data_IF_655508064807
#
_entry.id   IF_655508064807
#
_cell.length_a   1.000
_cell.length_b   1.000
_cell.length_c   1.000
_cell.angle_alpha   90.00
_cell.angle_beta   90.00
_cell.angle_gamma   90.00
#
_symmetry.space_group_name_H-M   'P 1'
#
loop_
_entity.id
_entity.type
_entity.pdbx_description
1 polymer ?
#
# COMPACT_ATOMS: atom_id res chain seq x y z
N UNK A 1 -12.42 -29.81 -13.03
CA UNK A 1 -11.14 -29.08 -12.84
C UNK A 1 -11.85 -27.78 -12.85
N UNK A 2 -11.19 -26.57 -11.78
CA UNK A 2 -11.45 -25.54 -11.85
C UNK A 2 -11.02 -24.83 -13.18
N UNK A 3 -11.33 -23.39 -13.67
CA UNK A 3 -10.92 -23.19 -14.74
C UNK A 3 -10.06 -21.79 -14.13
N UNK A 4 -9.03 -21.49 -14.54
CA UNK A 4 -7.88 -20.31 -14.11
C UNK A 4 -9.01 -18.71 -14.63
N UNK A 5 -8.78 -17.97 -13.45
CA UNK A 5 -9.33 -16.77 -13.66
C UNK A 5 -9.06 -15.91 -14.40
N UNK A 6 -7.62 -16.38 -14.75
CA UNK A 6 -7.50 -15.55 -16.05
C UNK A 6 -7.61 -15.70 -17.60
N UNK A 7 -8.29 -17.23 -17.55
CA UNK A 7 -9.57 -17.09 -19.33
C UNK A 7 -11.10 -17.05 -18.93
N UNK A 8 -11.45 -16.71 -17.48
CA UNK A 8 -12.92 -16.80 -17.33
C UNK A 8 -13.36 -15.01 -17.87
N UNK A 9 -14.37 -14.53 -18.32
CA UNK A 9 -15.47 -13.85 -18.66
C UNK A 9 -16.02 -13.45 -17.71
N UNK A 10 -16.07 -11.69 -17.43
CA UNK A 10 -17.06 -11.10 -16.65
C UNK A 10 -18.12 -11.56 -16.20
N UNK A 11 -18.89 -12.48 -16.94
CA UNK A 11 -20.25 -13.01 -16.37
C UNK A 11 -20.07 -14.15 -15.54
N UNK A 12 -18.61 -15.53 -15.92
CA UNK A 12 -18.43 -16.19 -15.33
C UNK A 12 -17.81 -15.59 -13.80
N UNK A 13 -17.26 -14.87 -13.90
CA UNK A 13 -16.93 -14.12 -12.56
C UNK A 13 -17.79 -13.21 -11.82
N UNK A 14 -18.90 -13.39 -11.83
CA UNK A 14 -20.12 -13.01 -11.14
C UNK A 14 -20.71 -11.66 -11.21
N UNK A 15 -19.68 -11.13 -12.52
CA UNK A 15 -20.02 -9.40 -13.41
C UNK A 15 -19.23 -8.62 -12.98
N UNK A 16 -19.52 -7.08 -13.48
CA UNK A 16 -18.31 -6.09 -13.10
C UNK A 16 -17.81 -5.52 -11.86
N UNK A 17 -19.03 -6.22 -10.82
CA UNK A 17 -18.41 -5.71 -9.29
C UNK A 17 -17.97 -6.28 -8.79
N UNK A 18 -18.04 -8.01 -9.24
CA UNK A 18 -17.59 -8.85 -8.25
C UNK A 18 -15.69 -8.92 -8.02
N UNK A 19 -15.76 -9.31 -6.55
CA UNK A 19 -14.37 -9.15 -6.31
C UNK A 19 -13.41 -10.01 -7.58
N UNK A 20 -14.04 -11.32 -7.54
CA UNK A 20 -12.56 -11.45 -8.89
C UNK A 20 -12.82 -10.94 -10.13
N UNK A 21 -13.67 -9.96 -10.42
CA UNK A 21 -13.59 -9.18 -11.82
C UNK A 21 -12.69 -7.88 -11.32
N UNK A 22 -12.82 -7.73 -9.93
CA UNK A 22 -11.58 -6.28 -9.69
C UNK A 22 -9.71 -7.20 -9.90
N UNK A 23 -9.48 -8.62 -8.86
CA UNK A 23 -8.76 -8.41 -8.93
C UNK A 23 -7.51 -8.89 -10.35
N UNK A 24 -8.23 -9.55 -11.18
CA UNK A 24 -8.23 -9.96 -12.25
C UNK A 24 -7.78 -8.39 -13.52
N UNK A 25 -8.75 -7.81 -12.91
CA UNK A 25 -8.55 -6.16 -13.91
C UNK A 25 -7.04 -5.60 -13.51
N UNK A 26 -6.78 -5.60 -11.87
CA UNK A 26 -5.81 -5.15 -11.60
C UNK A 26 -4.52 -6.31 -11.77
N UNK A 27 -4.59 -7.63 -11.58
CA UNK A 27 -3.61 -7.95 -12.52
C UNK A 27 -2.92 -7.81 -13.53
N UNK A 28 -4.25 -7.89 -14.46
CA UNK A 28 -3.76 -7.49 -16.18
C UNK A 28 -3.25 -5.97 -16.09
N UNK A 29 -3.50 -5.12 -15.29
CA UNK A 29 -3.00 -4.12 -14.81
C UNK A 29 -1.36 -3.83 -14.36
N UNK A 30 -0.66 -4.39 -13.48
CA UNK A 30 0.41 -5.51 -13.12
C UNK A 30 1.16 -5.55 -14.38
N UNK A 31 0.72 -6.85 -14.80
CA UNK A 31 1.50 -7.55 -15.44
C UNK A 31 2.19 -6.54 -16.49
N UNK A 32 1.38 -5.66 -17.37
CA UNK A 32 1.98 -4.52 -18.24
C UNK A 32 3.15 -4.10 -17.68
N UNK A 33 2.81 -3.11 -16.37
CA UNK A 33 3.92 -2.48 -15.80
C UNK A 33 5.08 -3.30 -15.18
N UNK A 34 4.89 -4.60 -15.21
CA UNK A 34 6.15 -5.38 -14.98
C UNK A 34 7.06 -5.37 -16.49
N UNK A 35 6.11 -5.83 -17.23
CA UNK A 35 6.67 -5.45 -18.55
C UNK A 35 7.22 -4.30 -18.93
N UNK A 36 6.80 -3.34 -18.69
CA UNK A 36 7.28 -1.58 -18.59
C UNK A 36 8.60 -1.85 -18.07
N UNK A 37 8.63 -2.34 -16.70
CA UNK A 37 9.37 -2.25 -16.21
C UNK A 37 10.72 -2.44 -16.23
N UNK A 38 10.94 -3.88 -16.53
CA UNK A 38 11.77 -4.65 -17.61
C UNK A 38 12.15 -3.90 -18.92
N UNK A 39 12.07 -2.95 -19.43
CA UNK A 39 12.30 -2.18 -20.76
C UNK A 39 12.40 -0.54 -20.40
N UNK A 40 12.84 -0.08 -19.00
CA UNK A 40 12.61 0.99 -18.82
C UNK A 40 14.11 1.43 -17.93
N UNK A 41 14.59 2.60 -17.81
CA UNK A 41 16.00 2.70 -17.06
C UNK A 41 15.70 4.21 -16.23
N UNK A 42 16.30 4.36 -15.77
CA UNK A 42 16.54 5.71 -14.81
C UNK A 42 15.15 6.22 -14.40
N UNK A 43 14.71 7.72 -14.52
CA UNK A 43 13.37 8.28 -14.66
C UNK A 43 12.44 7.44 -14.90
N UNK A 44 12.22 6.89 -16.24
CA UNK A 44 11.08 6.41 -16.21
C UNK A 44 10.92 5.17 -15.58
N UNK A 45 11.85 4.05 -15.72
CA UNK A 45 11.56 3.05 -14.44
C UNK A 45 11.50 3.80 -13.27
N UNK A 46 12.04 4.97 -12.93
CA UNK A 46 11.53 5.50 -11.52
C UNK A 46 9.44 5.83 -11.82
N UNK A 47 9.25 6.01 -13.07
CA UNK A 47 8.09 6.38 -12.79
C UNK A 47 6.67 4.87 -13.31
N UNK A 48 7.48 4.15 -13.31
CA UNK A 48 7.04 3.07 -13.15
C UNK A 48 7.09 2.00 -12.46
N UNK A 49 7.95 1.98 -11.45
CA UNK A 49 7.78 2.04 -10.20
C UNK A 49 6.63 2.09 -9.68
N UNK A 50 6.54 4.14 -9.52
CA UNK A 50 5.43 4.18 -8.89
C UNK A 50 4.09 4.39 -9.47
N UNK A 51 4.16 4.11 -10.51
CA UNK A 51 2.78 3.23 -11.10
C UNK A 51 2.42 2.17 -10.61
N UNK A 52 3.35 1.09 -10.19
CA UNK A 52 3.45 -0.51 -9.35
C UNK A 52 2.67 -0.33 -8.48
N UNK A 53 3.83 0.56 -7.49
CA UNK A 53 3.53 1.08 -5.97
C UNK A 53 2.15 1.38 -5.94
N UNK A 54 1.39 2.82 -6.44
CA UNK A 54 0.07 3.09 -6.78
C UNK A 54 -0.91 2.22 -6.76
N UNK A 55 -0.55 0.55 -7.54
CA UNK A 55 -1.60 0.22 -7.65
C UNK A 55 -1.49 -1.35 -6.51
N UNK A 56 -0.24 -1.84 -6.49
CA UNK A 56 -0.17 -2.90 -5.46
C UNK A 56 -0.52 -2.32 -3.89
N UNK A 57 0.28 -1.57 -3.37
CA UNK A 57 -0.26 -1.14 -2.12
C UNK A 57 -1.71 -1.03 -2.26
N UNK A 58 -2.90 -0.10 -2.55
CA UNK A 58 -4.31 -0.42 -2.64
C UNK A 58 -4.58 -1.39 -2.40
N UNK A 59 -4.36 -2.21 -3.69
CA UNK A 59 -5.11 -3.80 -4.31
C UNK A 59 -4.53 -4.92 -2.61
N UNK A 60 -3.49 -4.66 -2.18
CA UNK A 60 -3.04 -6.07 -1.18
C UNK A 60 -3.67 -5.32 0.03
N UNK A 61 -4.19 -3.70 0.20
CA UNK A 61 -4.52 -3.37 1.58
C UNK A 61 -6.40 -4.03 1.49
N UNK A 62 -6.56 -3.72 0.71
CA UNK A 62 -7.80 -4.62 0.32
C UNK A 62 -8.36 -5.59 0.31
N UNK A 63 -7.21 -6.53 -0.09
CA UNK A 63 -7.44 -7.87 0.30
C UNK A 63 -7.46 -7.93 2.18
N UNK A 64 -6.37 -7.64 2.32
CA UNK A 64 -6.18 -8.22 4.02
C UNK A 64 -7.59 -7.44 4.82
N UNK A 65 -8.33 -6.27 4.37
CA UNK A 65 -9.30 -5.60 4.68
C UNK A 65 -10.50 -6.33 5.00
N UNK A 66 -10.40 -7.17 3.56
CA UNK A 66 -11.90 -7.50 2.94
C UNK A 66 -12.00 -8.97 2.39
N UNK A 67 -10.48 -9.22 1.65
CA UNK A 67 -10.59 -10.74 0.79
C UNK A 67 -10.61 -11.58 1.57
N UNK A 68 -9.24 -11.95 2.35
CA UNK A 68 -9.00 -12.71 3.34
C UNK A 68 -10.09 -12.90 4.56
N UNK A 69 -10.39 -12.01 5.12
CA UNK A 69 -11.51 -12.01 6.32
C UNK A 69 -12.62 -13.04 5.51
N UNK A 70 -12.94 -12.80 4.36
CA UNK A 70 -14.06 -13.54 3.23
C UNK A 70 -13.86 -15.03 3.25
N UNK A 71 -12.51 -15.07 2.81
CA UNK A 71 -11.97 -16.46 2.38
C UNK A 71 -11.44 -17.05 3.11
N UNK A 72 -11.14 -16.69 4.67
CA UNK A 72 -11.35 -17.37 6.29
C UNK A 72 -12.38 -17.80 6.81
N UNK A 73 -13.74 -17.18 6.43
CA UNK A 73 -14.99 -17.73 6.59
C UNK A 73 -15.42 -18.88 5.82
N UNK A 74 -14.81 -19.01 4.67
CA UNK A 74 -15.48 -19.95 4.18
C UNK A 74 -14.62 -21.54 3.29
N UNK A 75 -13.93 -20.81 3.34
CA UNK A 75 -12.49 -22.18 3.39
C UNK A 75 -11.99 -22.52 5.20
N UNK A 76 -11.84 -23.89 4.84
CA UNK A 76 -11.12 -24.48 5.83
C UNK A 76 -9.99 -24.34 6.53
N UNK A 77 -9.13 -24.02 4.84
CA UNK A 77 -7.44 -23.61 5.17
C UNK A 77 -7.19 -22.64 4.77
N UNK A 78 -8.30 -21.61 4.83
CA UNK A 78 -8.35 -20.30 4.34
C UNK A 78 -7.30 -19.14 5.05
N UNK A 79 -6.96 -19.56 5.95
CA UNK A 79 -6.33 -19.35 6.97
C UNK A 79 -4.89 -19.25 6.17
N UNK A 80 -4.09 -20.39 6.26
CA UNK A 80 -2.63 -20.62 5.95
C UNK A 80 -2.72 -20.10 4.29
N UNK A 81 -3.23 -20.75 3.48
CA UNK A 81 -3.54 -19.98 2.18
C UNK A 81 -3.40 -18.53 2.32
N UNK A 82 -3.78 -17.72 2.74
CA UNK A 82 -4.07 -16.27 3.12
C UNK A 82 -2.34 -15.90 3.75
N UNK A 83 -2.31 -16.68 4.13
CA UNK A 83 -0.67 -16.02 5.30
C UNK A 83 0.01 -16.28 4.23
N UNK A 84 0.85 -17.19 3.73
CA UNK A 84 1.47 -17.45 2.77
C UNK A 84 1.40 -15.96 1.64
N UNK A 85 0.09 -15.56 1.02
CA UNK A 85 0.25 -14.01 -0.07
C UNK A 85 0.39 -12.90 1.57
N UNK A 86 0.37 -13.02 2.47
CA UNK A 86 0.40 -11.56 3.62
C UNK A 86 1.52 -11.79 3.73
N UNK A 87 2.71 -12.35 3.60
CA UNK A 87 4.14 -12.82 3.77
C UNK A 87 4.80 -11.99 2.49
N UNK A 88 4.34 -12.21 1.14
CA UNK A 88 4.87 -11.66 -0.43
C UNK A 88 4.89 -10.41 -0.34
N UNK A 89 3.26 -9.94 0.06
CA UNK A 89 3.09 -8.35 0.36
C UNK A 89 4.22 -7.98 1.48
N UNK A 90 4.34 -8.49 2.05
CA UNK A 90 5.55 -7.55 3.51
C UNK A 90 6.61 -7.70 3.03
N UNK A 91 7.18 -8.83 1.95
CA UNK A 91 8.22 -9.15 1.39
C UNK A 91 8.41 -7.85 0.29
N UNK A 92 7.57 -7.64 -0.55
CA UNK A 92 7.30 -6.10 -1.49
C UNK A 92 7.03 -4.86 -0.85
N UNK A 93 6.80 -4.66 0.41
CA UNK A 93 6.84 -3.43 1.04
C UNK A 93 8.02 -3.09 1.38
N UNK A 94 9.07 -4.46 1.97
CA UNK A 94 10.14 -4.48 2.38
C UNK A 94 10.88 -3.76 1.17
N UNK A 95 10.95 -4.55 -0.07
CA UNK A 95 11.78 -4.32 -1.31
C UNK A 95 11.37 -3.12 -1.70
N UNK A 96 10.67 -2.60 -1.76
CA UNK A 96 10.03 -1.38 -2.57
C UNK A 96 10.93 -0.25 -1.62
N UNK A 97 10.62 -0.51 -0.49
CA UNK A 97 11.42 0.43 0.70
C UNK A 97 12.99 0.79 0.51
N UNK A 98 13.57 -0.36 -0.20
CA UNK A 98 15.14 -0.37 -0.22
C UNK A 98 15.47 0.53 -1.80
N UNK A 99 14.53 0.14 -2.68
CA UNK A 99 14.74 0.85 -3.83
C UNK A 99 14.42 2.16 -3.73
N UNK A 100 13.26 2.94 -2.51
CA UNK A 100 13.58 4.26 -2.25
C UNK A 100 14.85 4.82 -1.78
N UNK A 101 15.24 3.57 -1.22
CA UNK A 101 16.96 4.15 -0.58
C UNK A 101 18.12 3.82 -1.58
N UNK A 102 17.73 3.31 -2.84
CA UNK A 102 19.06 3.26 -4.20
C UNK A 102 19.18 4.79 -5.10
N UNK A 103 19.65 4.67 -5.50
CA UNK A 103 20.46 5.63 -6.42
C UNK A 103 19.93 5.14 -7.76
N UNK A 104 20.00 5.67 -8.72
CA UNK A 104 19.73 4.89 -10.20
C UNK A 104 21.20 3.69 -10.74
N UNK A 105 22.10 4.39 -10.49
CA UNK A 105 23.54 3.65 -10.40
C UNK A 105 23.87 2.83 -9.20
N UNK A 106 22.82 2.51 -8.49
CA UNK A 106 23.28 1.53 -7.47
C UNK A 106 23.15 -0.14 -7.84
N UNK A 107 24.88 -0.96 -8.11
CA UNK A 107 24.71 -1.87 -8.16
C UNK A 107 23.89 -2.66 -7.48
N UNK A 108 23.17 -2.91 -6.63
CA UNK A 108 22.19 -3.97 -6.16
C UNK A 108 21.06 -3.60 -6.66
N UNK A 109 20.48 -2.33 -7.19
CA UNK A 109 19.03 -1.62 -7.87
C UNK A 109 18.42 -2.71 -8.77
N UNK A 110 19.26 -3.61 -9.55
CA UNK A 110 19.12 -4.79 -10.73
C UNK A 110 18.45 -5.79 -9.40
N UNK A 111 19.12 -6.41 -8.61
CA UNK A 111 18.78 -7.65 -7.88
C UNK A 111 17.35 -7.06 -7.67
N UNK A 112 17.05 -6.32 -6.97
CA UNK A 112 16.00 -6.27 -5.95
C UNK A 112 14.84 -5.49 -6.88
N UNK A 113 15.03 -4.60 -7.89
CA UNK A 113 13.90 -4.93 -8.97
C UNK A 113 13.64 -6.40 -9.67
N UNK A 114 14.40 -7.53 -9.96
CA UNK A 114 14.17 -8.89 -10.39
C UNK A 114 13.45 -9.10 -9.56
N UNK A 115 13.92 -9.62 -8.01
CA UNK A 115 13.29 -9.71 -6.84
C UNK A 115 11.75 -9.24 -6.67
N UNK A 116 11.66 -7.93 -6.65
CA UNK A 116 10.26 -7.59 -6.88
C UNK A 116 9.12 -8.02 -8.04
N UNK A 117 10.30 -7.83 -9.30
CA UNK A 117 9.31 -8.70 -9.93
C UNK A 117 8.80 -10.39 -9.74
N UNK A 118 9.14 -10.64 -9.22
CA UNK A 118 9.77 -12.49 -8.87
C UNK A 118 8.17 -12.27 -7.96
N UNK A 119 8.48 -11.86 -6.83
CA UNK A 119 7.67 -11.72 -5.49
C UNK A 119 5.74 -11.51 -6.19
N UNK A 120 5.78 -10.05 -6.93
CA UNK A 120 4.51 -9.86 -7.77
C UNK A 120 4.06 -11.33 -8.54
N UNK A 121 4.86 -11.65 -9.06
CA UNK A 121 4.54 -12.87 -9.94
C UNK A 121 3.93 -14.12 -9.36
N UNK A 122 4.60 -14.28 -8.31
CA UNK A 122 4.31 -15.45 -7.21
C UNK A 122 3.07 -15.29 -7.00
N UNK A 123 2.87 -14.05 -6.08
CA UNK A 123 1.52 -13.47 -5.71
C UNK A 123 0.42 -13.90 -6.24
N UNK A 124 0.28 -13.21 -7.48
CA UNK A 124 -0.47 -13.10 -8.76
C UNK A 124 -1.05 -14.37 -9.12
N UNK A 125 -0.07 -15.42 -9.04
CA UNK A 125 -0.62 -16.50 -9.49
C UNK A 125 -1.07 -17.50 -8.19
N UNK A 126 -0.41 -17.57 -7.40
CA UNK A 126 -0.84 -18.07 -5.99
C UNK A 126 -2.82 -17.48 -5.57
N UNK A 127 -2.47 -15.69 -6.00
CA UNK A 127 -4.13 -15.70 -6.19
C UNK A 127 -4.84 -16.35 -7.07
N UNK A 128 -4.74 -16.50 -8.54
CA UNK A 128 -5.29 -16.78 -9.68
C UNK A 128 -5.04 -18.20 -10.10
N UNK A 129 -4.63 -19.08 -9.68
CA UNK A 129 -4.53 -20.33 -9.64
C UNK A 129 -4.93 -20.86 -8.64
N UNK A 130 -4.49 -20.69 -7.32
CA UNK A 130 -5.27 -20.97 -6.22
C UNK A 130 -6.42 -20.75 -5.12
N UNK A 131 -6.47 -19.23 -5.02
CA UNK A 131 -7.14 -18.69 -3.85
C UNK A 131 -8.38 -18.10 -4.43
N UNK A 132 -8.25 -17.26 -5.74
CA UNK A 132 -9.44 -16.70 -6.22
C UNK A 132 -10.76 -18.48 -6.74
N UNK A 133 -9.72 -19.25 -7.66
CA UNK A 133 -10.91 -20.44 -7.63
C UNK A 133 -11.27 -21.68 -6.90
N UNK A 134 -10.89 -21.20 -5.71
CA UNK A 134 -11.24 -21.83 -4.77
C UNK A 134 -12.21 -20.65 -3.86
N UNK A 135 -12.53 -19.75 -3.73
CA UNK A 135 -13.03 -18.67 -3.16
C UNK A 135 -14.67 -18.36 -4.31
N UNK A 136 -14.31 -18.82 -5.50
CA UNK A 136 -15.27 -19.05 -6.75
C UNK A 136 -15.97 -20.60 -6.20
N UNK A 137 -15.31 -21.55 -5.71
CA UNK A 137 -16.07 -22.08 -5.93
C UNK A 137 -17.24 -22.32 -4.48
N UNK A 138 -16.66 -21.85 -3.45
CA UNK A 138 -17.34 -21.72 -2.01
C UNK A 138 -18.11 -20.35 -2.26
N UNK A 139 -18.37 -19.48 -2.86
CA UNK A 139 -19.50 -18.47 -3.52
C UNK A 139 -20.09 -18.20 -4.34
N UNK A 140 -21.35 -18.01 -3.84
CA UNK A 140 -22.47 -18.03 -4.77
C UNK A 140 -21.69 -16.68 -6.12
N UNK A 141 -21.99 -16.21 -7.26
CA UNK A 141 -21.48 -15.70 -8.31
C UNK A 141 -22.60 -14.09 -7.62
N UNK A 142 -23.42 -14.08 -7.08
CA UNK A 142 -24.09 -13.37 -6.32
C UNK A 142 -23.64 -12.66 -5.13
N UNK A 143 -22.98 -13.30 -4.10
CA UNK A 143 -22.61 -13.12 -3.43
C UNK A 143 -21.01 -12.63 -3.21
N UNK A 144 -20.18 -12.83 -4.24
CA UNK A 144 -19.00 -12.11 -4.77
C UNK A 144 -18.86 -10.53 -4.96
N UNK A 145 -20.37 -10.28 -5.33
CA UNK A 145 -20.77 -8.47 -5.52
C UNK A 145 -20.30 -7.81 -4.44
N UNK A 146 -20.76 -8.78 -3.09
CA UNK A 146 -20.56 -7.86 -1.73
C UNK A 146 -18.99 -7.32 -1.32
N UNK A 147 -18.37 -8.53 -1.32
CA UNK A 147 -16.46 -8.45 -0.55
C UNK A 147 -16.83 -7.49 -2.08
N UNK A 148 -16.64 -7.24 -3.31
CA UNK A 148 -15.85 -6.70 -4.63
C UNK A 148 -16.23 -5.13 -4.51
N UNK A 149 -18.10 -4.55 -3.61
CA UNK A 149 -18.09 -3.54 -3.99
C UNK A 149 -17.20 -3.10 -2.68
N UNK A 150 -16.94 -3.75 -1.59
CA UNK A 150 -16.59 -3.00 -0.11
C UNK A 150 -14.59 -3.00 -0.68
N UNK A 151 -14.16 -4.27 -1.31
CA UNK A 151 -12.74 -3.82 -1.86
C UNK A 151 -12.67 -3.00 -2.23
N UNK A 152 -13.72 -2.40 -3.29
CA UNK A 152 -12.97 -1.27 -4.48
C UNK A 152 -13.42 0.26 -3.29
N UNK A 153 -14.26 0.29 -2.43
CA UNK A 153 -14.22 1.56 -1.28
C UNK A 153 -13.28 1.12 -0.19
N UNK A 154 -12.66 0.28 0.25
CA UNK A 154 -11.45 0.38 0.71
C UNK A 154 -10.33 0.75 -0.25
N UNK A 155 -9.61 0.21 -0.92
CA UNK A 155 -8.52 0.86 -2.48
C UNK A 155 -8.81 2.30 -3.13
N UNK A 156 -9.94 2.52 -3.01
CA UNK A 156 -10.07 4.20 -2.89
C UNK A 156 -9.36 5.03 -2.23
N UNK A 157 -9.71 4.54 -0.41
CA UNK A 157 -9.23 5.35 0.73
C UNK A 157 -8.35 5.25 1.17
N UNK A 158 -7.84 3.90 0.70
CA UNK A 158 -6.03 3.25 1.12
C UNK A 158 -4.88 4.18 0.05
N UNK A 159 -4.70 5.05 0.97
CA UNK A 159 -3.17 5.98 0.29
C UNK A 159 -1.93 5.18 1.05
N UNK A 160 -1.25 4.70 0.26
CA UNK A 160 0.02 4.51 0.47
C UNK A 160 1.01 5.67 1.27
N UNK A 161 1.99 5.59 2.30
CA UNK A 161 2.96 6.35 2.96
C UNK A 161 3.25 7.72 2.18
N UNK A 162 3.42 8.79 2.40
CA UNK A 162 4.11 9.64 1.45
C UNK A 162 5.97 9.57 1.43
N UNK A 163 5.96 8.59 0.45
CA UNK A 163 7.20 8.20 -0.04
C UNK A 163 8.68 9.43 -0.51
N UNK A 164 9.58 9.52 -0.44
CA UNK A 164 10.63 10.59 -0.52
C UNK A 164 10.52 10.65 -2.16
N UNK A 165 10.16 10.18 -3.41
CA UNK A 165 9.80 10.16 -4.30
C UNK A 165 8.85 10.96 -4.48
N UNK A 166 7.22 10.61 -3.88
CA UNK A 166 5.66 11.05 -3.80
C UNK A 166 5.71 12.68 -3.40
N UNK A 167 7.18 12.99 -2.04
CA UNK A 167 7.44 14.22 -1.59
C UNK A 167 7.93 15.46 -3.06
N UNK A 168 8.53 14.95 -3.92
CA UNK A 168 8.95 15.81 -5.28
C UNK A 168 7.14 16.36 -5.70
N UNK A 169 6.84 17.36 -5.11
CA UNK A 169 5.49 18.42 -4.92
C UNK A 169 6.59 19.57 -6.41
N UNK A 170 5.56 19.92 -7.22
CA UNK A 170 7.04 21.18 -8.47
C UNK A 170 7.31 22.11 -7.62
N UNK A 171 8.98 22.64 -7.94
CA UNK A 171 9.42 23.85 -7.71
C UNK A 171 8.72 24.46 -8.58
N UNK A 172 7.26 24.98 -8.28
CA UNK A 172 6.29 26.15 -9.43
C UNK A 172 5.04 27.34 -8.53
N UNK A 173 5.76 27.20 -7.18
CA UNK A 173 5.06 27.93 -6.22
C UNK A 173 5.42 29.31 -6.51
N UNK A 174 5.42 30.14 -7.31
CA UNK A 174 5.80 31.41 -8.03
C UNK A 174 6.03 32.47 -7.05
N UNK A 175 6.96 32.59 -6.65
CA UNK A 175 7.07 33.77 -5.66
C UNK A 175 7.00 34.95 -5.91
N UNK A 176 5.85 35.69 -5.99
CA UNK A 176 5.22 36.99 -6.40
C UNK A 176 5.55 37.75 -5.37
N UNK A 177 6.21 38.83 -5.20
CA UNK A 177 6.94 39.16 -4.20
C UNK A 177 4.95 40.39 -3.85
N UNK A 178 4.78 40.34 -2.53
CA UNK A 178 4.15 40.95 -2.39
C UNK A 178 4.30 42.66 -2.67
N UNK A 179 3.81 43.30 -3.71
CA UNK A 179 4.21 44.60 -4.00
C UNK A 179 3.24 45.74 -2.92
N UNK A 180 3.83 46.00 -1.84
CA UNK A 180 3.09 47.19 -1.20
C UNK A 180 3.17 48.37 -1.80
N UNK A 181 1.62 48.84 -1.83
CA UNK A 181 1.56 50.27 -2.96
C UNK A 181 2.00 51.43 -1.76
N UNK A 182 2.91 52.51 -2.05
CA UNK A 182 3.27 53.48 -1.29
C UNK A 182 4.12 54.23 -2.27
N UNK A 183 2.69 55.43 -2.56
CA UNK A 183 3.53 56.85 -3.52
C UNK A 183 2.27 57.53 -3.65
N UNK A 184 2.18 58.31 -2.99
CA UNK A 184 1.50 59.67 -2.87
C UNK A 184 1.42 59.58 -1.78
N UNK A 185 1.76 60.86 -0.84
CA UNK A 185 2.84 62.09 -1.38
C UNK A 185 3.01 63.17 -0.34
N UNK A 186 3.63 64.13 -0.53
CA UNK A 186 3.93 65.47 -0.19
C UNK A 186 3.40 65.64 1.65
N UNK A 187 4.51 65.72 2.48
CA UNK A 187 4.63 66.51 3.16
C UNK A 187 3.29 68.13 3.96
N UNK A 188 3.74 68.31 5.26
CA UNK A 188 4.51 68.73 5.77
C UNK A 188 4.85 69.07 7.17
N UNK A 189 5.70 69.62 7.83
CA UNK A 189 5.37 70.08 9.26
C UNK A 189 4.67 69.85 10.28
N UNK A 190 4.60 69.65 11.62
CA UNK A 190 5.27 70.39 12.70
C UNK A 190 5.61 69.13 14.07
N UNK A 191 6.94 69.37 14.58
CA UNK A 191 6.48 69.29 16.12
C UNK A 191 5.86 70.58 17.05
N UNK A 192 5.78 69.95 18.12
CA UNK A 192 5.90 69.15 19.46
C UNK A 192 4.85 68.18 20.00
N UNK A 193 5.82 67.57 21.36
CA UNK A 193 5.24 66.97 22.28
C UNK A 193 5.00 67.73 23.71
N UNK A 194 4.73 67.21 24.63
CA UNK A 194 4.30 65.43 25.19
C UNK A 194 2.73 65.97 26.13
N UNK A 195 2.71 65.13 26.41
CA UNK A 195 1.92 64.55 28.04
C UNK A 195 1.02 63.47 28.29
N UNK A 196 1.28 63.23 29.67
CA UNK A 196 0.48 62.30 30.54
C UNK A 196 -1.16 61.98 30.66
N UNK A 197 -1.75 60.65 30.50
CA UNK A 197 -2.29 60.08 31.41
C UNK A 197 -3.42 60.27 32.36
N UNK A 198 -4.23 59.55 32.58
CA UNK A 198 -5.28 59.63 33.73
C UNK A 198 -7.22 59.66 32.90
N UNK A 199 -8.02 58.98 33.71
CA UNK A 199 -8.67 57.90 34.25
C UNK A 199 -10.02 57.67 34.42
N UNK A 200 -10.36 56.95 35.45
CA UNK A 200 -12.09 56.53 35.31
C UNK A 200 -12.61 55.70 34.12
N UNK A 201 -13.43 54.67 34.63
CA UNK A 201 -14.73 53.92 35.53
C UNK A 201 -15.47 54.14 35.12
N UNK A 202 -15.90 53.12 34.80
CA UNK A 202 -17.43 52.41 35.50
C UNK A 202 -18.50 52.82 35.77
N UNK A 203 -19.51 51.74 35.63
CA UNK A 203 -19.78 50.61 36.10
C UNK A 203 -20.88 50.19 34.96
N UNK A 204 -21.16 49.00 34.60
CA UNK A 204 -21.50 47.95 35.20
C UNK A 204 -22.80 47.36 35.25
N UNK A 205 -23.11 45.62 34.86
CA UNK A 205 -24.30 45.00 35.52
C UNK A 205 -23.96 43.71 35.56
N UNK A 206 -24.28 42.79 36.76
CA UNK A 206 -23.54 41.22 36.90
C UNK A 206 -24.93 40.24 36.71
N UNK A 207 -24.68 39.05 36.57
CA UNK A 207 -24.97 37.76 36.37
C UNK A 207 -26.60 36.97 36.94
N UNK A 208 -26.87 36.43 36.95
CA UNK A 208 -26.26 35.11 36.66
C UNK A 208 -26.40 34.29 35.63
N UNK A 209 -26.27 32.50 35.67
CA UNK A 209 -25.77 31.46 36.35
C UNK A 209 -25.66 30.35 35.46
N UNK A 210 -24.19 29.66 36.24
CA UNK A 210 -24.50 28.07 36.12
C UNK A 210 -24.50 26.91 34.52
N UNK A 211 -24.00 26.23 34.73
CA UNK A 211 -23.69 25.22 33.35
C UNK A 211 -23.11 24.72 33.12
N UNK A 212 -22.10 23.61 33.42
CA UNK A 212 -20.63 23.00 33.44
C UNK A 212 -21.28 21.41 32.41
N UNK A 213 -20.38 21.23 31.25
CA UNK A 213 -20.25 20.07 30.97
C UNK A 213 -19.25 19.90 29.89
N UNK A 214 -17.84 19.46 30.11
CA UNK A 214 -17.01 19.26 29.04
C UNK A 214 -17.28 18.01 28.43
N UNK A 215 -17.16 17.72 27.28
CA UNK A 215 -17.25 16.06 26.68
C UNK A 215 -15.97 15.39 26.60
N UNK A 216 -15.61 14.37 27.40
CA UNK A 216 -14.45 13.40 27.66
C UNK A 216 -13.60 12.93 26.46
N UNK A 217 -12.66 13.20 26.08
CA UNK A 217 -12.17 12.63 24.66
C UNK A 217 -11.22 10.94 25.18
N UNK A 218 -11.67 9.53 24.73
CA UNK A 218 -10.98 8.53 25.25
C UNK A 218 -9.09 8.61 24.57
N UNK A 219 -8.54 9.03 25.50
CA UNK A 219 -7.08 8.49 25.02
C UNK A 219 -6.68 6.99 25.14
N UNK A 220 -6.79 6.76 23.37
CA UNK A 220 -5.97 5.14 23.68
C UNK A 220 -4.68 5.31 23.59
N UNK A 221 -4.06 4.73 24.47
CA UNK A 221 -2.65 4.23 24.79
C UNK A 221 -2.11 3.38 24.16
N UNK A 222 -1.80 3.65 23.11
CA UNK A 222 -0.54 2.19 22.19
C UNK A 222 0.19 1.81 23.13
N UNK A 223 -0.03 0.19 24.15
CA UNK A 223 0.72 -0.39 24.51
C UNK A 223 1.79 -1.30 23.87
N UNK A 224 2.85 -0.76 23.53
CA UNK A 224 4.23 -1.77 22.69
C UNK A 224 4.51 -2.64 24.08
N UNK A 225 4.35 -3.58 23.39
CA UNK A 225 4.64 -5.00 23.65
C UNK A 225 6.09 -5.48 23.75
N UNK A 226 6.92 -5.71 24.05
CA UNK A 226 8.11 -6.02 24.49
C UNK A 226 8.62 -7.28 23.70
N UNK A 227 9.75 -7.42 22.75
CA UNK A 227 10.57 -8.44 22.62
C UNK A 227 10.93 -9.24 23.26
N UNK A 228 9.57 -10.55 23.05
CA UNK A 228 10.07 -12.14 24.09
C UNK A 228 11.43 -13.06 23.15
N UNK A 229 12.52 -12.36 23.63
CA UNK A 229 13.37 -12.89 22.98
C UNK A 229 13.78 -14.79 23.37
N UNK A 230 13.12 -15.49 22.39
CA UNK A 230 13.44 -16.97 21.81
C UNK A 230 14.90 -17.48 22.34
N UNK A 231 15.43 -17.81 22.86
CA UNK A 231 16.63 -18.79 22.71
C UNK A 231 17.11 -19.77 21.83
N UNK A 232 17.92 -19.91 20.86
CA UNK A 232 17.81 -21.05 20.56
C UNK A 232 19.11 -22.13 20.95
N UNK A 233 18.72 -23.60 20.50
CA UNK A 233 19.57 -24.08 21.58
C UNK A 233 20.96 -24.71 20.22
N UNK A 234 21.99 -24.64 21.11
CA UNK A 234 22.95 -25.17 20.35
C UNK A 234 23.61 -26.25 19.12
N UNK A 235 24.18 -25.87 18.15
CA UNK A 235 24.58 -26.82 16.73
C UNK A 235 25.85 -27.54 17.08
N UNK A 236 25.32 -28.83 16.82
CA UNK A 236 26.63 -29.37 16.79
C UNK A 236 27.25 -29.79 15.28
N UNK A 237 28.51 -29.82 15.31
CA UNK A 237 29.26 -29.62 13.88
C UNK A 237 29.70 -31.88 13.82
N UNK A 238 29.92 -32.09 12.51
CA UNK A 238 29.57 -32.84 11.74
C UNK A 238 30.61 -34.31 12.11
N UNK A 239 29.90 -35.71 12.07
CA UNK A 239 30.57 -36.78 11.63
C UNK A 239 31.08 -36.96 10.46
N UNK A 240 31.90 -36.96 9.44
CA UNK A 240 32.05 -37.66 7.82
C UNK A 240 31.27 -38.77 7.49
N UNK A 241 31.16 -38.77 6.37
CA UNK A 241 30.98 -39.64 5.27
C UNK A 241 29.95 -40.16 5.55
N UNK A 242 29.14 -40.03 4.31
CA UNK A 242 27.81 -40.88 3.15
C UNK A 242 28.00 -40.60 1.88
N UNK A 243 28.26 -41.24 0.92
CA UNK A 243 28.45 -41.10 -0.43
C UNK A 243 27.36 -40.37 -1.11
N UNK A 244 27.66 -39.36 -1.89
CA UNK A 244 26.45 -38.58 -2.88
C UNK A 244 25.83 -39.44 -4.10
N UNK A 245 24.70 -39.57 -4.16
CA UNK A 245 23.66 -40.42 -4.81
C UNK A 245 22.62 -38.94 -5.44
N UNK A 246 22.47 -38.48 -6.44
CA UNK A 246 21.52 -37.23 -6.68
C UNK A 246 19.93 -38.25 -6.80
N UNK A 247 19.39 -37.27 -5.72
CA UNK A 247 17.72 -38.03 -5.83
C UNK A 247 17.20 -37.05 -6.31
N UNK A 248 16.72 -37.36 -7.94
CA UNK A 248 15.65 -36.82 -8.39
C UNK A 248 14.61 -36.47 -8.42
N UNK A 249 14.21 -35.61 -7.74
CA UNK A 249 12.72 -35.20 -7.10
C UNK A 249 12.53 -33.94 -7.62
N UNK A 250 13.46 -32.92 -8.98
CA UNK A 250 12.66 -32.04 -9.50
C UNK A 250 10.99 -32.61 -10.28
N UNK A 251 10.46 -31.62 -9.41
CA UNK A 251 8.76 -31.43 -9.65
C UNK A 251 8.68 -31.37 -11.41
N UNK A 252 8.14 -32.00 -12.48
CA UNK A 252 7.84 -32.05 -13.58
C UNK A 252 7.27 -30.72 -13.78
N UNK A 253 7.53 -30.05 -14.48
CA UNK A 253 7.27 -28.66 -14.75
C UNK A 253 6.38 -28.96 -15.68
N UNK A 254 4.64 -28.87 -15.35
CA UNK A 254 3.74 -28.77 -16.56
C UNK A 254 3.63 -27.39 -16.97
N UNK A 255 4.01 -27.66 -18.34
CA UNK A 255 4.20 -26.69 -18.99
C UNK A 255 2.64 -26.03 -19.30
N UNK A 256 2.11 -25.28 -18.94
CA UNK A 256 1.22 -24.23 -18.82
C UNK A 256 1.09 -23.10 -19.22
N UNK A 257 0.84 -22.86 -20.59
CA UNK A 257 0.79 -21.79 -21.97
C UNK A 257 -0.62 -20.74 -21.39
N UNK A 258 0.64 -19.71 -20.80
CA UNK A 258 -0.36 -18.03 -20.97
C UNK A 258 -0.22 -17.22 -21.83
N UNK A 259 -0.79 -16.41 -21.54
CA UNK A 259 0.06 -15.07 -22.16
C UNK A 259 1.51 -14.71 -21.89
N UNK A 260 1.54 -14.69 -20.71
CA UNK A 260 3.32 -14.33 -20.63
C UNK A 260 4.35 -15.33 -20.85
N UNK A 261 4.10 -16.31 -21.98
CA UNK A 261 5.40 -16.72 -22.63
C UNK A 261 5.27 -16.66 -24.16
N UNK A 262 4.68 -15.13 -24.46
CA UNK A 262 4.66 -14.92 -25.72
C UNK A 262 5.51 -13.11 -26.44
#
# INVERSE_FOLDING_TARGET
>A
MSRFIADQTVAELGGWVSVLTRQKKDHVTLDRLLHDLHRTSGEEQAAVIQRIYRLVFPHAFAEESVLWPTLRRVLPDGHELSLEVEQEHQEVNELVTRLEGMGHGDPERGAVLDRVTVVLRDDVRDEEDVLLPRLQQAVSARDLRRPGVLWEVVRRVSRPAPTPSSRAVPRGASSRPFRCPCSTGCATSSTPAPARARSASAPGCARPAAGSRAPRTPSSTFRSCATVRTRAPAATAPRKGATLTPSADSKPGVALRTEWDR
#
